data_IF_324068023681
#
_entry.id   IF_324068023681
#
_cell.length_a   1.000
_cell.length_b   1.000
_cell.length_c   1.000
_cell.angle_alpha   90.00
_cell.angle_beta   90.00
_cell.angle_gamma   90.00
#
_symmetry.space_group_name_H-M   'P 1'
#
loop_
_entity.id
_entity.type
_entity.pdbx_description
1 polymer ?
#
# COMPACT_ATOMS: atom_id res chain seq x y z
N UNK A 1 16.72 -16.36 18.67
CA UNK A 1 15.48 -15.66 18.39
C UNK A 1 14.98 -15.73 17.15
N UNK A 2 13.88 -15.96 16.82
CA UNK A 2 13.10 -15.68 15.46
C UNK A 2 13.29 -14.54 15.70
N UNK A 3 13.40 -13.16 14.46
CA UNK A 3 12.98 -12.19 14.01
C UNK A 3 12.00 -12.16 14.07
N UNK A 4 10.81 -10.96 14.26
CA UNK A 4 9.93 -10.84 14.14
C UNK A 4 9.67 -10.31 12.53
N UNK A 5 8.55 -10.50 11.47
CA UNK A 5 9.21 -10.17 10.00
C UNK A 5 8.18 -8.48 10.44
N UNK A 6 8.67 -8.14 9.28
CA UNK A 6 8.12 -6.60 9.02
C UNK A 6 6.62 -6.60 8.67
N UNK A 7 6.83 -7.60 7.55
CA UNK A 7 5.48 -7.98 6.99
C UNK A 7 5.69 -8.91 6.69
N UNK A 8 4.29 -9.97 5.70
CA UNK A 8 4.23 -10.84 5.20
C UNK A 8 3.35 -10.28 3.57
N UNK A 9 3.92 -10.95 2.73
CA UNK A 9 3.92 -10.65 1.17
C UNK A 9 2.17 -11.88 0.92
N UNK A 10 1.98 -11.18 -0.49
CA UNK A 10 0.87 -12.08 -0.71
C UNK A 10 1.04 -13.53 -1.13
N UNK A 11 2.73 -13.86 -1.23
CA UNK A 11 3.15 -14.94 -1.25
C UNK A 11 3.12 -15.90 -0.19
N UNK A 12 2.80 -15.49 0.84
CA UNK A 12 2.71 -15.99 2.70
C UNK A 12 3.98 -16.25 2.80
N UNK A 13 5.16 -15.17 2.41
CA UNK A 13 6.52 -15.22 2.42
C UNK A 13 6.70 -13.80 3.70
N UNK A 14 7.66 -14.73 4.69
CA UNK A 14 7.65 -13.64 6.06
C UNK A 14 8.78 -12.68 5.70
N UNK A 15 8.75 -11.42 5.36
CA UNK A 15 9.97 -10.51 5.10
C UNK A 15 10.54 -9.95 6.51
N UNK A 16 11.87 -9.62 6.36
CA UNK A 16 12.01 -8.63 7.57
C UNK A 16 12.83 -7.73 6.77
N UNK A 17 12.50 -6.52 6.97
CA UNK A 17 13.55 -5.16 6.08
C UNK A 17 14.15 -4.56 7.47
N UNK A 18 15.17 -4.07 7.07
CA UNK A 18 16.12 -3.52 7.91
C UNK A 18 17.44 -3.24 7.65
N UNK A 19 18.34 -2.33 7.67
CA UNK A 19 19.21 -1.59 7.46
C UNK A 19 20.59 -2.74 8.26
N UNK A 20 21.71 -2.51 6.83
CA UNK A 20 22.77 -3.00 7.16
C UNK A 20 24.10 -2.35 6.71
N UNK A 21 25.02 -2.24 7.20
CA UNK A 21 26.24 -1.73 6.72
C UNK A 21 26.67 -2.41 4.91
N UNK A 22 27.04 -1.99 3.94
CA UNK A 22 27.72 -2.89 2.99
C UNK A 22 28.94 -1.54 2.39
N UNK A 23 29.87 -1.92 2.39
CA UNK A 23 31.07 -1.06 2.30
C UNK A 23 31.49 0.50 2.91
N UNK A 24 30.99 0.50 4.06
CA UNK A 24 31.08 1.87 5.22
C UNK A 24 29.44 2.63 4.47
N UNK A 25 28.85 2.30 3.72
CA UNK A 25 27.64 2.68 3.48
C UNK A 25 26.29 1.70 3.89
N UNK A 26 25.47 2.63 4.54
CA UNK A 26 24.22 2.03 4.87
C UNK A 26 23.02 1.72 4.15
N UNK A 27 22.57 0.75 3.90
CA UNK A 27 21.85 -0.29 2.74
C UNK A 27 20.71 -0.81 3.32
N UNK A 28 19.31 -0.89 2.55
CA UNK A 28 18.33 -1.55 3.27
C UNK A 28 18.05 -2.95 2.38
N UNK A 29 18.22 -3.76 3.23
CA UNK A 29 18.33 -5.22 3.24
C UNK A 29 16.62 -5.70 3.43
N UNK A 30 16.47 -6.02 2.41
CA UNK A 30 14.63 -6.74 2.63
C UNK A 30 15.06 -8.31 2.53
N UNK A 31 15.33 -9.31 3.08
CA UNK A 31 15.14 -10.62 3.73
C UNK A 31 14.03 -11.48 3.93
N UNK A 32 13.80 -12.40 2.98
CA UNK A 32 13.26 -13.68 3.42
C UNK A 32 13.52 -14.18 4.97
N UNK A 33 12.54 -14.82 5.79
CA UNK A 33 12.84 -15.54 6.53
C UNK A 33 12.34 -17.05 6.06
N UNK A 34 13.04 -18.00 6.53
CA UNK A 34 12.88 -19.06 5.83
C UNK A 34 12.70 -20.18 6.86
N UNK A 35 11.59 -21.00 6.48
CA UNK A 35 11.51 -22.31 7.88
C UNK A 35 11.81 -22.52 8.89
N UNK A 36 13.24 -22.67 8.61
CA UNK A 36 14.43 -23.01 9.38
C UNK A 36 15.28 -21.78 10.25
N UNK A 37 14.46 -21.10 10.30
CA UNK A 37 15.10 -19.66 10.96
C UNK A 37 15.92 -18.94 10.48
N UNK A 38 16.59 -19.28 9.25
CA UNK A 38 17.72 -18.61 8.26
C UNK A 38 16.80 -17.48 7.32
N UNK A 39 17.28 -16.83 6.95
CA UNK A 39 17.21 -15.69 6.31
C UNK A 39 17.64 -16.33 4.65
N UNK A 40 17.19 -15.76 3.90
CA UNK A 40 17.33 -15.17 2.37
C UNK A 40 17.43 -13.61 2.14
N UNK A 41 18.64 -12.81 1.31
CA UNK A 41 18.95 -12.17 1.01
C UNK A 41 17.84 -11.60 -0.38
N UNK A 42 16.56 -10.94 -0.87
CA UNK A 42 15.76 -11.06 -1.78
C UNK A 42 15.96 -9.47 -2.56
N UNK A 43 16.25 -8.41 -1.49
CA UNK A 43 16.82 -7.27 -2.23
C UNK A 43 18.22 -6.61 -1.16
N UNK A 44 18.71 -5.64 -1.37
CA UNK A 44 19.88 -4.91 -1.18
C UNK A 44 19.79 -3.75 -1.86
N UNK A 45 19.67 -2.25 -1.30
CA UNK A 45 19.02 -1.68 -1.70
C UNK A 45 19.72 -0.43 -1.36
N UNK A 46 20.52 0.56 -1.69
CA UNK A 46 20.80 1.95 -1.82
C UNK A 46 19.90 2.81 -0.94
N UNK A 47 20.51 4.64 -0.41
CA UNK A 47 19.52 5.12 -0.70
C UNK A 47 18.45 5.59 -1.95
N UNK A 48 19.10 5.88 -3.01
CA UNK A 48 18.52 5.80 -4.12
C UNK A 48 17.22 4.86 -4.66
N UNK A 49 17.44 3.73 -4.71
CA UNK A 49 17.09 2.66 -5.08
C UNK A 49 15.58 2.54 -4.40
N UNK A 50 15.73 2.73 -2.55
CA UNK A 50 15.08 2.51 -1.47
C UNK A 50 13.89 3.39 -1.87
N UNK A 51 14.37 4.83 -2.29
CA UNK A 51 13.46 6.02 -2.35
C UNK A 51 12.38 5.80 -3.87
N UNK A 52 12.56 5.06 -4.68
CA UNK A 52 12.19 4.45 -6.10
C UNK A 52 11.14 3.25 -5.79
N UNK A 53 11.35 3.09 -4.71
CA UNK A 53 10.52 1.84 -4.69
C UNK A 53 9.27 1.81 -3.23
N UNK A 54 9.76 3.59 -2.94
CA UNK A 54 8.90 3.61 -1.52
C UNK A 54 7.99 4.55 -2.37
N UNK A 55 8.35 5.27 -3.59
CA UNK A 55 7.52 6.16 -4.70
C UNK A 55 6.14 4.77 -5.20
N UNK A 56 6.95 3.83 -5.62
CA UNK A 56 6.30 2.86 -6.24
C UNK A 56 5.01 2.30 -5.47
N UNK A 57 5.13 2.34 -4.40
CA UNK A 57 4.45 2.05 -2.92
C UNK A 57 3.48 2.81 -2.88
N UNK A 58 3.72 3.66 -2.60
CA UNK A 58 2.81 5.07 -2.65
C UNK A 58 1.61 4.80 -3.90
N UNK A 59 2.42 5.52 -4.88
CA UNK A 59 1.60 5.65 -6.39
C UNK A 59 0.79 4.06 -6.26
N UNK A 60 1.00 2.99 -6.50
CA UNK A 60 0.13 1.75 -6.01
C UNK A 60 -1.05 2.06 -5.47
N UNK A 61 -0.48 2.21 -3.80
CA UNK A 61 -1.84 2.93 -2.61
C UNK A 61 -2.80 3.67 -3.18
N UNK A 62 -2.15 4.89 -3.99
CA UNK A 62 -3.13 6.27 -4.33
C UNK A 62 -4.11 5.11 -5.80
N UNK A 63 -3.57 4.18 -6.22
CA UNK A 63 -4.13 3.76 -6.93
C UNK A 63 -5.97 2.93 -6.78
N UNK A 64 -5.17 1.94 -5.87
CA UNK A 64 -6.26 1.14 -4.65
C UNK A 64 -7.44 2.06 -4.25
N UNK A 65 -7.08 3.14 -3.26
CA UNK A 65 -7.91 3.66 -2.64
C UNK A 65 -8.86 4.61 -3.59
N UNK A 66 -8.32 5.15 -4.58
CA UNK A 66 -8.75 5.77 -5.72
C UNK A 66 -9.88 5.09 -6.27
N UNK A 67 -9.99 3.79 -6.97
CA UNK A 67 -10.24 2.58 -7.35
C UNK A 67 -11.46 2.13 -6.11
N UNK A 68 -11.45 2.09 -5.15
CA UNK A 68 -12.17 1.47 -3.81
C UNK A 68 -13.27 2.90 -3.38
N UNK A 69 -12.82 4.11 -3.93
CA UNK A 69 -13.28 5.70 -3.62
C UNK A 69 -14.80 5.95 -5.28
N UNK A 70 -14.14 5.45 -6.26
CA UNK A 70 -14.82 4.87 -7.39
C UNK A 70 -16.20 4.29 -7.27
N UNK A 71 -15.89 2.81 -6.88
CA UNK A 71 -17.00 2.00 -6.19
C UNK A 71 -17.62 2.11 -4.97
N UNK A 72 -17.65 3.16 -4.37
CA UNK A 72 -18.46 3.78 -3.17
C UNK A 72 -19.61 4.80 -4.13
N UNK A 73 -18.58 5.28 -4.78
CA UNK A 73 -19.81 6.49 -5.68
C UNK A 73 -20.63 6.11 -6.61
N UNK A 74 -21.35 4.66 -6.81
CA UNK A 74 -21.79 4.35 -7.63
C UNK A 74 -23.63 3.82 -7.26
N UNK A 75 -23.30 4.45 -5.93
CA UNK A 75 -24.57 3.96 -4.60
C UNK A 75 -25.47 5.23 -4.50
N UNK A 76 -25.59 5.95 -4.65
CA UNK A 76 -26.60 7.05 -5.13
C UNK A 76 -27.98 6.23 -6.08
N UNK A 77 -28.84 5.96 -4.96
CA UNK A 77 -30.41 5.11 -5.63
C UNK A 77 -30.71 6.27 -6.29
N UNK A 78 -31.45 6.07 -7.97
CA UNK A 78 -32.04 6.93 -8.50
C UNK A 78 -32.91 7.86 -7.77
N UNK A 79 -33.95 7.47 -6.78
CA UNK A 79 -34.44 7.89 -5.55
C UNK A 79 -34.04 9.10 -4.96
N UNK A 80 -32.83 8.74 -4.53
CA UNK A 80 -32.32 9.64 -3.11
C UNK A 80 -31.24 11.11 -4.22
N UNK A 81 -31.42 10.73 -5.30
CA UNK A 81 -31.04 12.39 -6.54
C UNK A 81 -32.40 12.40 -6.95
N UNK A 82 -33.16 11.94 -7.26
CA UNK A 82 -34.44 12.70 -7.10
C UNK A 82 -35.40 13.46 -6.37
N UNK A 83 -34.67 13.02 -4.81
CA UNK A 83 -35.09 13.80 -3.66
C UNK A 83 -34.62 14.89 -3.64
N UNK A 84 -33.31 15.03 -3.35
CA UNK A 84 -31.81 15.85 -3.70
C UNK A 84 -32.28 17.11 -4.52
N UNK A 85 -32.42 16.41 -5.70
CA UNK A 85 -32.80 17.67 -7.08
C UNK A 85 -33.92 17.81 -7.67
N UNK A 86 -34.90 17.13 -6.74
CA UNK A 86 -36.76 17.46 -7.43
C UNK A 86 -37.42 18.50 -6.49
N UNK A 87 -36.62 19.21 -5.58
CA UNK A 87 -37.44 19.89 -4.73
C UNK A 87 -36.84 21.62 -5.24
N UNK A 88 -36.98 21.97 -5.86
CA UNK A 88 -36.54 23.56 -6.32
C UNK A 88 -37.44 23.76 -7.49
N UNK A 89 -38.71 23.12 -8.00
CA UNK A 89 -39.68 23.84 -8.47
C UNK A 89 -40.94 23.93 -7.99
N UNK A 90 -41.16 25.20 -6.79
CA UNK A 90 -42.51 25.41 -6.67
C UNK A 90 -42.27 26.34 -5.46
N UNK A 91 -42.10 27.66 -5.80
CA UNK A 91 -42.71 28.85 -5.00
C UNK A 91 -42.21 29.93 -5.93
N UNK A 92 -42.91 30.70 -6.80
CA UNK A 92 -43.04 31.92 -7.63
C UNK A 92 -44.77 32.25 -7.34
N UNK A 93 -44.69 33.32 -6.31
CA UNK A 93 -45.72 33.89 -5.38
C UNK A 93 -45.24 34.79 -4.94
#
# INVERSE_FOLDING_TARGET
MSARPTFTDVQRRDIRVHTVIDHEVPVLAVDQILEDGSSKRLLLLNKFDSKQLAAACELYLQQIFSASFSELHTGLDPQEMADLFGSHDEEDE
#
